data_IF_433543040470
#
_entry.id   IF_433543040470
#
_cell.length_a   1.000
_cell.length_b   1.000
_cell.length_c   1.000
_cell.angle_alpha   90.00
_cell.angle_beta   90.00
_cell.angle_gamma   90.00
#
_symmetry.space_group_name_H-M   'P 1'
#
loop_
_entity.id
_entity.type
_entity.pdbx_description
1 polymer ?
#
# COMPACT_ATOMS: atom_id res chain seq x y z
N UNK A 1 -9.06 -9.97 -9.75
CA UNK A 1 -8.11 -10.05 -10.70
C UNK A 1 -6.89 -10.96 -10.90
N UNK A 2 -7.04 -11.45 -12.14
CA UNK A 2 -5.81 -12.85 -11.88
C UNK A 2 -4.50 -12.26 -12.66
N UNK A 3 -3.78 -12.40 -11.75
CA UNK A 3 -2.33 -12.07 -11.98
C UNK A 3 -1.64 -12.63 -13.66
N UNK A 4 -1.20 -12.55 -14.30
CA UNK A 4 -0.63 -13.76 -15.47
C UNK A 4 0.79 -13.76 -15.08
N UNK A 5 1.32 -14.50 -14.05
CA UNK A 5 2.79 -15.08 -13.66
C UNK A 5 3.78 -14.99 -14.86
N UNK A 6 3.44 -15.60 -15.54
CA UNK A 6 4.37 -16.11 -16.75
C UNK A 6 4.73 -14.77 -17.68
N UNK A 7 3.76 -13.79 -17.62
CA UNK A 7 4.10 -12.42 -18.00
C UNK A 7 5.08 -11.90 -17.25
N UNK A 8 4.30 -11.93 -15.76
CA UNK A 8 5.19 -11.10 -14.90
C UNK A 8 6.91 -11.79 -14.45
N UNK A 9 7.36 -13.25 -14.44
CA UNK A 9 8.40 -13.52 -14.71
C UNK A 9 9.40 -13.03 -15.99
N UNK A 10 8.79 -12.91 -16.99
CA UNK A 10 9.38 -12.79 -18.46
C UNK A 10 9.82 -11.13 -18.20
N UNK A 11 8.87 -10.44 -17.68
CA UNK A 11 9.30 -9.15 -17.48
C UNK A 11 10.31 -8.79 -16.29
N UNK A 12 10.54 -9.67 -15.11
CA UNK A 12 11.22 -9.57 -14.08
C UNK A 12 12.99 -10.06 -14.67
N UNK A 13 12.89 -11.12 -15.67
CA UNK A 13 14.01 -11.50 -16.20
C UNK A 13 14.52 -10.31 -17.22
N UNK A 14 13.96 -9.12 -17.89
CA UNK A 14 13.97 -8.38 -18.60
C UNK A 14 14.72 -7.19 -17.95
N UNK A 15 14.26 -6.66 -16.70
CA UNK A 15 14.29 -5.56 -15.64
C UNK A 15 16.11 -5.49 -15.54
N UNK A 16 16.51 -4.50 -15.46
CA UNK A 16 17.64 -4.08 -15.00
C UNK A 16 17.48 -2.99 -14.19
N UNK A 17 18.14 -3.81 -12.84
CA UNK A 17 17.82 -2.54 -11.34
C UNK A 17 19.12 -1.17 -11.98
N UNK A 18 19.97 -1.38 -12.76
CA UNK A 18 20.69 -0.02 -12.94
C UNK A 18 20.17 0.95 -13.46
N UNK A 19 19.21 0.66 -14.52
CA UNK A 19 18.00 2.19 -15.32
C UNK A 19 17.20 2.00 -15.14
N UNK A 20 16.60 1.14 -14.16
CA UNK A 20 15.02 0.52 -13.64
C UNK A 20 14.30 0.75 -15.47
N UNK A 21 14.64 -0.26 -15.99
CA UNK A 21 14.42 -0.28 -17.27
C UNK A 21 13.96 -1.82 -17.75
N UNK A 22 12.98 -2.20 -17.97
CA UNK A 22 13.19 -3.33 -19.11
C UNK A 22 13.88 -3.22 -20.47
N UNK A 23 14.57 -4.34 -20.70
CA UNK A 23 15.39 -4.65 -21.72
C UNK A 23 14.79 -5.79 -22.61
N UNK A 24 14.40 -5.38 -23.88
CA UNK A 24 14.14 -6.07 -25.24
C UNK A 24 15.05 -6.58 -26.16
N UNK A 25 15.13 -7.34 -27.01
CA UNK A 25 15.36 -7.13 -28.51
C UNK A 25 15.41 -5.80 -29.29
N UNK A 26 14.43 -5.07 -29.19
CA UNK A 26 14.36 -4.36 -30.24
C UNK A 26 14.50 -2.71 -29.06
N UNK A 27 15.11 -2.87 -27.91
CA UNK A 27 14.85 -1.59 -27.47
C UNK A 27 14.41 -1.86 -25.65
N UNK A 28 14.24 -0.58 -24.61
CA UNK A 28 14.03 -0.15 -23.45
C UNK A 28 12.93 0.56 -23.18
N UNK A 29 12.14 -0.32 -22.42
CA UNK A 29 11.24 0.35 -21.88
C UNK A 29 10.79 0.48 -20.48
N UNK A 30 10.13 0.99 -20.10
CA UNK A 30 9.86 1.73 -18.49
C UNK A 30 8.29 2.19 -18.22
N UNK A 31 7.97 1.87 -17.19
CA UNK A 31 6.74 2.74 -16.47
C UNK A 31 7.24 4.07 -16.06
N UNK A 32 6.42 4.71 -16.75
CA UNK A 32 6.84 5.81 -16.02
C UNK A 32 5.55 6.86 -14.99
N UNK A 33 5.95 7.54 -14.26
CA UNK A 33 4.73 8.42 -13.46
C UNK A 33 3.87 8.74 -14.11
N UNK A 34 3.27 9.27 -15.75
CA UNK A 34 2.54 9.63 -16.79
C UNK A 34 1.42 8.31 -16.89
N UNK A 35 2.35 7.05 -17.18
CA UNK A 35 1.36 5.78 -16.96
C UNK A 35 1.27 5.40 -15.71
N UNK A 36 0.78 5.53 -14.56
CA UNK A 36 0.59 5.76 -13.47
C UNK A 36 -0.92 6.67 -13.47
N UNK A 37 -0.39 7.77 -13.58
CA UNK A 37 -1.45 9.36 -13.81
C UNK A 37 -2.61 8.80 -14.46
N UNK A 38 -2.26 8.34 -15.70
CA UNK A 38 -3.14 7.89 -16.92
C UNK A 38 -3.81 6.48 -16.45
N UNK A 39 -3.68 5.66 -16.13
CA UNK A 39 -4.08 4.40 -16.28
C UNK A 39 -4.99 4.20 -15.02
N UNK A 40 -4.05 5.12 -13.70
CA UNK A 40 -5.18 4.68 -11.92
C UNK A 40 -5.23 6.21 -11.52
N UNK A 41 -5.39 7.37 -12.12
CA UNK A 41 -5.88 8.53 -11.65
C UNK A 41 -5.14 8.71 -10.40
N UNK A 42 -3.89 8.37 -10.27
CA UNK A 42 -3.01 9.02 -9.24
C UNK A 42 -2.12 10.35 -9.69
N UNK A 43 -2.43 10.86 -8.85
CA UNK A 43 -2.31 12.41 -9.36
C UNK A 43 -0.39 12.71 -8.88
N UNK A 44 0.28 12.93 -9.81
CA UNK A 44 1.99 12.89 -10.02
C UNK A 44 2.75 14.51 -9.37
N UNK A 45 1.69 15.34 -9.33
CA UNK A 45 2.05 16.41 -8.66
C UNK A 45 1.33 16.60 -7.37
N UNK A 46 2.18 16.10 -6.20
CA UNK A 46 1.95 15.88 -5.11
C UNK A 46 3.24 15.98 -4.33
N UNK A 47 3.46 16.33 -3.08
CA UNK A 47 4.56 16.05 -2.15
C UNK A 47 4.78 14.63 -1.52
N UNK A 48 5.82 14.80 -1.34
CA UNK A 48 6.59 13.04 -1.08
C UNK A 48 6.17 12.55 -0.15
N UNK A 49 5.55 11.51 0.02
CA UNK A 49 5.16 10.62 0.91
C UNK A 49 6.20 10.33 1.72
N UNK A 50 6.22 10.83 2.77
CA UNK A 50 7.62 10.78 3.70
C UNK A 50 7.08 10.47 5.19
N UNK A 51 7.43 10.16 6.00
CA UNK A 51 7.31 9.92 7.61
C UNK A 51 8.14 10.75 8.17
N UNK A 52 7.47 11.49 9.71
CA UNK A 52 8.37 11.83 10.98
C UNK A 52 9.28 10.92 11.64
N UNK A 53 10.43 11.43 11.69
CA UNK A 53 11.30 10.47 12.13
C UNK A 53 10.94 9.93 13.59
N UNK A 54 9.76 10.85 13.87
CA UNK A 54 9.13 10.17 15.51
C UNK A 54 8.43 9.02 15.46
N UNK A 55 7.94 9.00 14.33
CA UNK A 55 7.73 7.56 13.93
C UNK A 55 8.77 6.15 14.13
N UNK A 56 9.87 6.35 13.53
CA UNK A 56 10.63 5.31 14.02
C UNK A 56 10.92 4.86 15.08
N UNK A 57 10.61 5.13 16.31
CA UNK A 57 11.18 5.35 17.52
C UNK A 57 9.57 4.76 18.39
N UNK A 58 8.68 4.88 17.38
CA UNK A 58 6.81 4.36 17.91
C UNK A 58 6.74 3.40 18.20
N UNK A 59 6.40 2.90 19.91
CA UNK A 59 6.38 1.74 20.18
C UNK A 59 4.99 1.05 19.43
N UNK A 60 4.96 -0.36 19.93
CA UNK A 60 3.76 -0.89 18.75
C UNK A 60 2.29 -0.73 19.95
N UNK A 61 2.69 0.11 21.05
CA UNK A 61 0.99 0.48 22.14
C UNK A 61 0.41 1.72 21.51
N UNK A 62 1.70 2.37 21.19
CA UNK A 62 1.28 3.81 20.60
C UNK A 62 0.51 3.63 19.37
N UNK A 63 1.41 2.75 18.42
CA UNK A 63 0.40 2.66 17.00
C UNK A 63 -0.90 1.92 17.34
N UNK A 64 -1.09 0.65 18.04
CA UNK A 64 -2.30 0.48 18.27
C UNK A 64 -3.43 1.63 18.94
N UNK A 65 -3.19 2.47 19.68
CA UNK A 65 -3.58 3.31 20.38
C UNK A 65 -4.29 4.63 19.10
N UNK A 66 -2.85 4.52 18.47
CA UNK A 66 -3.51 5.86 16.95
C UNK A 66 -4.36 4.93 16.21
N UNK A 67 -4.55 3.64 16.04
CA UNK A 67 -5.37 2.98 15.22
C UNK A 67 -6.53 2.94 16.14
N UNK A 68 -6.81 2.86 16.99
CA UNK A 68 -7.67 2.61 17.68
C UNK A 68 -8.75 4.14 17.40
N UNK A 69 -7.78 5.16 17.93
CA UNK A 69 -8.22 6.69 17.73
C UNK A 69 -9.11 6.87 16.41
N UNK A 70 -8.07 6.57 15.02
CA UNK A 70 -8.52 6.71 14.07
C UNK A 70 -9.88 5.92 13.44
N UNK A 71 -9.84 4.71 13.54
CA UNK A 71 -10.88 3.78 13.43
C UNK A 71 -11.63 2.91 14.05
N UNK A 72 -11.73 3.23 15.57
CA UNK A 72 -12.63 2.71 16.21
C UNK A 72 -12.10 0.70 16.63
N UNK A 73 -10.92 0.48 15.44
CA UNK A 73 -10.91 -0.97 15.79
C UNK A 73 -9.18 -0.76 16.70
N UNK A 74 -10.05 -2.44 17.55
CA UNK A 74 -8.48 -1.96 18.20
C UNK A 74 -8.43 -3.48 18.36
N UNK A 75 -6.68 -4.30 17.59
CA UNK A 75 -6.90 -5.75 17.36
C UNK A 75 -6.88 -6.48 18.77
N UNK A 76 -7.40 -7.36 19.13
CA UNK A 76 -7.45 -8.17 20.63
C UNK A 76 -6.32 -9.19 20.99
N UNK A 77 -5.60 -10.09 19.70
CA UNK A 77 -4.88 -11.05 19.50
C UNK A 77 -3.28 -10.58 19.12
N UNK A 78 -2.55 -10.77 19.38
CA UNK A 78 -1.05 -10.63 19.15
C UNK A 78 -0.88 -10.76 18.06
N UNK A 79 -0.86 -12.02 17.14
CA UNK A 79 -1.27 -12.30 16.02
C UNK A 79 -1.87 -11.52 15.03
N UNK A 80 -2.61 -10.59 15.22
CA UNK A 80 -2.91 -9.50 14.23
C UNK A 80 -2.05 -8.52 14.22
N UNK A 81 -1.26 -8.98 15.18
CA UNK A 81 0.56 -7.84 14.52
C UNK A 81 1.51 -8.50 14.10
N UNK A 82 2.34 -8.79 13.58
CA UNK A 82 3.70 -9.17 12.86
C UNK A 82 4.76 -8.11 13.32
N UNK A 83 5.35 -8.19 14.23
CA UNK A 83 6.01 -7.64 15.13
C UNK A 83 5.27 -6.37 15.22
N UNK A 84 6.66 -5.16 16.04
CA UNK A 84 6.13 -3.67 16.46
C UNK A 84 5.80 -2.74 14.99
N UNK A 85 5.75 -3.08 13.64
CA UNK A 85 5.15 -2.30 12.84
C UNK A 85 4.34 -3.04 11.64
N UNK A 86 4.01 -4.05 11.79
CA UNK A 86 2.68 -4.22 10.90
C UNK A 86 1.53 -4.93 11.53
N UNK A 87 0.43 -4.41 10.71
CA UNK A 87 -1.06 -4.86 11.32
C UNK A 87 -1.41 -6.15 9.95
N UNK A 88 -1.87 -6.88 10.61
CA UNK A 88 -2.64 -7.88 9.59
C UNK A 88 -3.69 -6.96 9.08
N UNK A 89 -4.17 -7.67 7.65
CA UNK A 89 -5.26 -7.15 6.77
C UNK A 89 -6.89 -8.17 7.11
N UNK A 90 -6.25 -9.14 7.39
CA UNK A 90 -8.06 -10.02 7.39
C UNK A 90 -8.87 -9.02 9.00
N UNK A 91 -8.15 -9.14 10.28
CA UNK A 91 -9.10 -8.66 11.26
C UNK A 91 -9.49 -7.51 10.92
N UNK A 92 -9.24 -6.66 10.06
CA UNK A 92 -9.49 -5.33 9.85
C UNK A 92 -11.36 -5.54 8.80
N UNK A 93 -10.46 -6.57 7.61
CA UNK A 93 -11.48 -6.93 6.96
C UNK A 93 -12.41 -7.28 7.87
N UNK A 94 -12.83 -8.55 8.29
CA UNK A 94 -13.84 -9.17 9.43
C UNK A 94 -14.25 -7.55 9.84
N UNK A 95 -13.60 -6.74 10.57
CA UNK A 95 -14.46 -5.32 11.06
C UNK A 95 -15.22 -4.58 10.59
N UNK A 96 -14.66 -4.57 9.30
CA UNK A 96 -15.16 -3.83 7.87
C UNK A 96 -16.31 -4.39 7.43
N UNK A 97 -16.49 -6.16 8.07
CA UNK A 97 -17.67 -6.76 7.50
C UNK A 97 -19.00 -6.28 8.36
N UNK A 98 -18.43 -6.29 9.94
CA UNK A 98 -19.55 -6.26 10.95
C UNK A 98 -19.63 -5.03 10.90
N UNK A 99 -18.77 -3.37 10.75
CA UNK A 99 -19.19 -2.24 10.52
C UNK A 99 -20.13 -1.98 9.42
N UNK A 100 -20.82 -3.02 8.67
CA UNK A 100 -21.39 -2.89 6.99
C UNK A 100 -22.81 -2.49 7.50
N UNK A 101 -23.67 -0.99 8.15
CA UNK A 101 -24.92 -0.53 7.98
C UNK A 101 -25.12 -0.17 6.65
N UNK A 102 -25.99 0.20 6.03
CA UNK A 102 -26.34 1.08 5.00
C UNK A 102 -25.82 2.54 5.77
N UNK A 103 -24.62 3.01 4.72
CA UNK A 103 -24.56 4.28 4.72
C UNK A 103 -25.48 4.91 4.49
N UNK A 104 -25.98 5.57 5.24
CA UNK A 104 -27.38 6.50 4.48
C UNK A 104 -26.93 8.21 5.55
N UNK A 105 -27.63 9.14 4.72
CA UNK A 105 -27.36 10.35 4.76
C UNK A 105 -27.98 10.84 6.47
N UNK A 106 -28.27 10.50 7.30
CA UNK A 106 -28.27 10.34 8.69
C UNK A 106 -27.12 9.56 9.47
N UNK A 107 -25.88 8.82 8.39
CA UNK A 107 -24.97 8.32 9.23
C UNK A 107 -23.61 9.68 9.87
N UNK A 108 -23.27 9.49 11.15
CA UNK A 108 -22.56 10.11 11.65
C UNK A 108 -21.23 10.13 11.27
N UNK A 109 -20.75 11.44 10.81
CA UNK A 109 -19.29 11.64 10.28
C UNK A 109 -18.38 10.60 10.75
N UNK A 110 -18.60 10.83 12.21
CA UNK A 110 -16.88 9.84 12.91
C UNK A 110 -17.28 8.42 12.22
N UNK A 111 -18.19 7.88 12.03
CA UNK A 111 -18.40 6.63 11.42
C UNK A 111 -18.27 6.61 10.05
N UNK A 112 -18.59 7.67 9.06
CA UNK A 112 -17.59 7.74 7.80
C UNK A 112 -16.26 7.59 7.60
N UNK A 113 -15.93 8.55 8.86
CA UNK A 113 -14.31 9.17 8.73
C UNK A 113 -13.36 7.45 9.52
N UNK A 114 -14.38 6.94 9.88
CA UNK A 114 -13.87 5.49 10.66
C UNK A 114 -13.26 4.52 9.22
N UNK A 115 -14.76 3.90 8.60
CA UNK A 115 -14.88 3.70 7.66
C UNK A 115 -14.09 4.08 6.77
N UNK A 116 -13.70 5.07 6.21
CA UNK A 116 -13.10 5.52 5.17
C UNK A 116 -11.62 4.96 5.31
N UNK A 117 -10.70 5.44 6.46
CA UNK A 117 -9.67 5.43 7.19
C UNK A 117 -9.57 3.48 7.06
N UNK A 118 -10.45 2.74 7.30
CA UNK A 118 -9.81 1.15 7.21
C UNK A 118 -10.19 0.49 5.75
N UNK A 119 -10.80 1.20 5.08
CA UNK A 119 -10.75 1.01 3.69
C UNK A 119 -9.50 1.37 2.68
N UNK A 120 -8.98 2.36 3.65
CA UNK A 120 -7.76 3.10 2.85
C UNK A 120 -6.58 2.02 3.09
N UNK A 121 -6.54 2.07 4.67
CA UNK A 121 -5.39 0.33 5.22
C UNK A 121 -5.95 -0.47 4.62
N UNK A 122 -6.67 -0.61 3.91
CA UNK A 122 -6.92 -2.71 3.10
C UNK A 122 -6.36 -1.58 1.80
N UNK A 123 -7.05 -0.68 1.14
CA UNK A 123 -6.14 -0.24 -0.44
C UNK A 123 -4.71 -0.46 -0.24
N UNK A 124 -4.41 -0.03 1.05
CA UNK A 124 -2.70 0.57 0.82
C UNK A 124 -1.74 -0.74 1.06
N UNK A 125 -2.48 -1.60 1.84
CA UNK A 125 -1.64 -2.71 2.47
C UNK A 125 -2.04 -3.79 1.54
N UNK A 126 -3.08 -4.16 0.65
CA UNK A 126 -3.70 -5.04 -0.34
C UNK A 126 -3.27 -4.83 -1.60
N UNK A 127 -3.28 -3.68 -1.97
CA UNK A 127 -3.27 -2.84 -3.68
C UNK A 127 -2.18 -2.19 -3.75
N UNK A 128 -1.98 -1.11 -3.20
CA UNK A 128 -0.93 -0.08 -3.83
C UNK A 128 0.27 -0.89 -3.30
N UNK A 129 0.70 -1.11 -1.98
CA UNK A 129 1.90 -1.40 -0.97
C UNK A 129 1.80 -2.43 -0.89
N UNK A 130 1.13 -4.08 -1.87
CA UNK A 130 1.10 -5.15 -0.84
C UNK A 130 2.96 -5.80 -0.98
N UNK A 131 2.93 -6.48 0.47
CA UNK A 131 3.67 -7.33 0.32
C UNK A 131 4.16 -8.88 0.13
N UNK A 132 5.28 -9.16 0.27
CA UNK A 132 5.26 -10.92 -0.28
C UNK A 132 4.23 -11.60 1.51
N UNK A 133 3.83 -11.08 2.09
CA UNK A 133 2.58 -12.07 3.25
C UNK A 133 1.61 -11.93 2.40
N UNK A 134 0.82 -11.01 1.67
CA UNK A 134 -0.34 -10.85 1.22
C UNK A 134 -1.34 -10.99 2.14
N UNK A 135 -0.70 -10.46 3.37
CA UNK A 135 -2.01 -9.89 5.10
C UNK A 135 -1.39 -8.97 5.59
N UNK A 136 -0.45 -8.58 5.62
CA UNK A 136 -0.05 -7.44 6.57
C UNK A 136 0.45 -6.14 5.73
N UNK A 137 0.17 -4.74 6.44
CA UNK A 137 0.20 -4.01 6.26
C UNK A 137 1.32 -2.74 7.06
N UNK A 138 1.99 -1.69 6.83
CA UNK A 138 2.60 -1.09 7.32
C UNK A 138 2.14 -0.05 8.73
N UNK A 139 2.11 0.12 9.80
CA UNK A 139 1.77 1.30 10.62
C UNK A 139 1.65 2.40 10.04
N UNK A 140 2.59 2.42 9.48
CA UNK A 140 3.66 3.81 8.83
C UNK A 140 2.30 4.44 7.66
N UNK A 141 1.31 3.93 7.68
CA UNK A 141 0.46 4.37 6.72
C UNK A 141 -0.82 4.99 7.86
N UNK A 142 -0.55 4.77 9.02
CA UNK A 142 -1.51 5.13 10.61
C UNK A 142 -1.43 6.84 9.93
N UNK A 143 -0.04 7.28 9.81
CA UNK A 143 0.05 8.96 9.96
C UNK A 143 -0.34 9.90 8.40
N UNK A 144 -0.36 8.92 7.51
CA UNK A 144 -1.57 9.65 6.61
C UNK A 144 -2.97 9.23 6.92
N UNK A 145 -3.25 8.52 7.52
CA UNK A 145 -4.99 8.57 7.67
C UNK A 145 -5.25 9.57 8.81
N UNK A 146 -4.35 9.85 9.12
CA UNK A 146 -4.48 10.72 10.50
C UNK A 146 -4.83 12.25 9.87
N UNK A 147 -4.04 12.13 8.47
CA UNK A 147 -4.38 13.58 8.00
C UNK A 147 -5.37 13.07 6.70
N UNK A 148 -6.36 12.95 6.90
CA UNK A 148 -7.08 12.16 5.66
C UNK A 148 -7.29 13.64 4.84
N UNK A 149 -7.44 14.47 4.80
CA UNK A 149 -7.47 16.14 4.31
C UNK A 149 -6.58 16.33 3.27
N UNK A 150 -5.27 15.72 3.79
CA UNK A 150 -3.85 15.68 3.11
C UNK A 150 -3.83 15.11 2.00
N UNK A 151 -4.35 13.42 1.85
CA UNK A 151 -3.95 12.78 1.09
C UNK A 151 -4.18 12.64 -0.42
N UNK A 152 -5.04 13.36 -0.87
CA UNK A 152 -4.99 14.02 -2.17
C UNK A 152 -3.94 14.87 -2.87
N UNK A 153 -3.42 15.46 -2.26
CA UNK A 153 -2.35 16.28 -2.07
C UNK A 153 -0.42 15.18 -2.06
N UNK A 154 -1.03 14.13 -1.54
CA UNK A 154 0.51 13.36 -1.88
C UNK A 154 0.69 12.70 -3.29
N UNK A 155 2.04 12.98 -3.61
CA UNK A 155 2.44 11.71 -4.62
C UNK A 155 2.65 10.30 -4.64
N UNK A 156 1.15 10.23 -4.62
CA UNK A 156 0.89 8.46 -4.48
C UNK A 156 1.03 8.04 -5.66
N UNK A 157 1.08 8.14 -7.37
CA UNK A 157 2.06 7.76 -8.02
C UNK A 157 3.41 7.27 -7.77
N UNK A 158 3.91 8.42 -7.57
CA UNK A 158 5.49 8.19 -7.61
C UNK A 158 5.88 7.33 -6.40
N UNK A 159 5.50 7.40 -5.30
CA UNK A 159 5.32 6.17 -3.98
C UNK A 159 4.86 5.07 -4.48
N UNK A 160 4.11 4.42 -5.07
CA UNK A 160 3.63 3.28 -5.54
C UNK A 160 4.55 2.94 -6.79
N UNK A 161 4.54 3.61 -7.61
CA UNK A 161 5.96 3.42 -9.02
C UNK A 161 7.25 3.21 -7.98
N UNK A 162 8.07 4.14 -6.99
CA UNK A 162 9.04 3.81 -6.75
C UNK A 162 8.98 2.54 -5.84
N UNK A 163 7.89 2.02 -4.91
CA UNK A 163 8.04 0.70 -4.47
C UNK A 163 7.63 -0.18 -5.25
N UNK A 164 6.87 0.00 -6.56
CA UNK A 164 7.11 -1.41 -7.78
C UNK A 164 8.65 -1.67 -8.24
N UNK A 165 9.25 -0.54 -8.47
CA UNK A 165 10.71 -0.59 -9.11
C UNK A 165 11.62 -1.37 -8.18
N UNK A 166 11.15 -0.68 -6.61
CA UNK A 166 11.93 -1.63 -5.30
C UNK A 166 11.73 -3.09 -5.74
N UNK A 167 10.49 -3.59 -5.87
CA UNK A 167 10.52 -5.15 -5.78
C UNK A 167 10.61 -5.94 -6.93
N UNK A 168 10.94 -4.86 -8.25
CA UNK A 168 11.78 -5.61 -9.45
C UNK A 168 12.95 -5.89 -9.27
N UNK A 169 13.20 -4.62 -8.76
CA UNK A 169 14.98 -4.69 -8.72
C UNK A 169 15.24 -6.04 -7.43
N UNK A 170 14.69 -6.20 -6.55
CA UNK A 170 14.56 -7.43 -5.87
C UNK A 170 14.71 -8.86 -6.48
N UNK A 171 13.28 -8.82 -6.96
CA UNK A 171 12.79 -9.78 -7.74
C UNK A 171 14.17 -10.56 -8.55
N UNK A 172 14.08 -9.61 -9.34
CA UNK A 172 15.68 -9.66 -10.90
C UNK A 172 16.74 -9.84 -10.01
N UNK A 173 16.94 -9.31 -8.93
CA UNK A 173 18.40 -10.25 -8.45
C UNK A 173 18.07 -11.01 -7.41
N UNK A 174 17.30 -12.10 -7.50
CA UNK A 174 17.14 -13.28 -7.20
C UNK A 174 17.10 -12.86 -5.57
N UNK A 175 17.17 -11.88 -4.86
CA UNK A 175 17.00 -10.99 -3.29
C UNK A 175 15.29 -11.70 -2.50
N UNK A 176 14.39 -12.21 -3.08
CA UNK A 176 13.27 -12.97 -2.65
C UNK A 176 12.84 -13.63 -3.50
N UNK A 177 12.19 -14.22 -3.18
CA UNK A 177 11.75 -15.76 -3.77
C UNK A 177 10.08 -15.71 -4.14
N UNK A 178 9.39 -14.71 -4.07
CA UNK A 178 8.06 -13.99 -4.32
C UNK A 178 8.35 -12.42 -4.56
N UNK A 179 7.89 -12.01 -5.80
CA UNK A 179 7.17 -10.68 -6.40
C UNK A 179 6.25 -10.22 -5.72
N UNK A 180 6.15 -8.46 -5.11
CA UNK A 180 5.35 -7.99 -4.81
C UNK A 180 4.97 -6.84 -5.40
N UNK A 181 4.17 -5.99 -4.83
CA UNK A 181 3.99 -4.85 -5.23
C UNK A 181 2.61 -4.46 -6.08
N UNK A 182 2.58 -3.35 -6.84
CA UNK A 182 1.14 -2.93 -7.43
C UNK A 182 1.33 -3.19 -9.11
N UNK A 183 0.92 -4.93 -8.96
CA UNK A 183 1.19 -5.55 -9.99
C UNK A 183 -0.13 -5.05 -11.05
N UNK A 184 -1.09 -4.38 -11.22
CA UNK A 184 -1.75 -4.03 -12.44
C UNK A 184 -0.62 -3.06 -13.23
N UNK A 185 0.41 -2.51 -12.59
CA UNK A 185 1.58 -1.61 -13.65
C UNK A 185 2.29 -2.22 -14.89
N UNK A 186 2.27 -3.74 -14.33
CA UNK A 186 2.59 -4.90 -15.00
C UNK A 186 2.07 -5.59 -16.21
N UNK A 187 0.64 -5.47 -16.48
CA UNK A 187 -0.29 -6.18 -16.83
C UNK A 187 -0.89 -5.08 -17.81
#
# INVERSE_FOLDING_TARGET
MQVDWALITVLIERWRPETHTFHWPIGKATITLQDVEVLYGLPADGMAVSLPIAMRYMSRDHYLDMLHQLTGFRPQDEVASSGASRLALTPIRQYLELLHPDITDDTEEEHITHYTRLLLLLLFGGVLFPNTSGNLVSHRFLHHLQLLDELPYYSWDAAVLGYMYRQMCRASMATQRDVCGFMPLLQ
#
